data_IF_698918732859
#
_entry.id   IF_698918732859
#
_cell.length_a   1.000
_cell.length_b   1.000
_cell.length_c   1.000
_cell.angle_alpha   90.00
_cell.angle_beta   90.00
_cell.angle_gamma   90.00
#
_symmetry.space_group_name_H-M   'P 1'
#
loop_
_entity.id
_entity.type
_entity.pdbx_description
1 polymer ?
#
# COMPACT_ATOMS: atom_id res chain seq x y z
N UNK A 1 13.88 -14.97 9.31
CA UNK A 1 13.25 -14.68 7.87
C UNK A 1 14.09 -14.41 6.78
N UNK A 2 14.01 -15.42 5.63
CA UNK A 2 14.39 -15.03 4.23
C UNK A 2 13.51 -14.58 3.51
N UNK A 3 13.67 -12.98 2.43
CA UNK A 3 13.03 -12.80 2.20
C UNK A 3 13.62 -12.47 0.56
N UNK A 4 12.22 -12.99 -0.62
CA UNK A 4 13.10 -13.26 -2.14
C UNK A 4 12.55 -12.04 -2.84
N UNK A 5 13.10 -10.89 -2.99
CA UNK A 5 12.48 -9.84 -3.87
C UNK A 5 12.90 -10.21 -5.28
N UNK A 6 12.07 -9.49 -6.14
CA UNK A 6 12.38 -10.05 -7.98
C UNK A 6 11.49 -8.80 -8.45
N UNK A 7 13.24 -7.52 -8.83
CA UNK A 7 12.22 -6.32 -9.79
C UNK A 7 11.23 -6.60 -11.25
N UNK A 8 10.64 -5.95 -10.81
CA UNK A 8 9.70 -6.33 -12.69
C UNK A 8 10.95 -5.66 -13.57
N UNK A 9 10.99 -6.13 -14.75
CA UNK A 9 10.57 -7.39 -14.98
C UNK A 9 11.25 -8.74 -14.25
N UNK A 10 10.98 -10.31 -14.04
CA UNK A 10 11.18 -11.05 -13.15
C UNK A 10 12.81 -11.43 -13.27
N UNK A 11 13.33 -10.73 -14.64
CA UNK A 11 14.61 -11.98 -14.77
C UNK A 11 15.60 -11.81 -14.09
N UNK A 12 15.80 -10.54 -12.86
CA UNK A 12 16.52 -10.89 -11.65
C UNK A 12 15.83 -11.49 -10.32
N UNK A 13 16.67 -12.08 -8.78
CA UNK A 13 15.79 -12.64 -8.18
C UNK A 13 16.94 -12.05 -7.16
N UNK A 14 16.69 -11.36 -5.83
CA UNK A 14 17.88 -11.17 -4.90
C UNK A 14 16.88 -11.69 -3.54
N UNK A 15 17.95 -12.41 -2.78
CA UNK A 15 17.41 -12.61 -1.48
C UNK A 15 18.21 -11.78 -0.87
N UNK A 16 17.55 -11.07 -0.03
CA UNK A 16 17.17 -10.05 1.06
C UNK A 16 17.74 -10.75 2.29
N UNK A 17 18.06 -10.29 3.45
CA UNK A 17 18.44 -10.10 4.60
C UNK A 17 16.69 -9.65 5.39
N UNK A 18 16.27 -10.06 6.59
CA UNK A 18 14.83 -9.45 7.36
C UNK A 18 15.44 -7.36 7.07
N UNK A 19 16.49 -6.95 7.90
CA UNK A 19 17.30 -5.92 7.79
C UNK A 19 17.13 -5.17 6.68
N UNK A 20 17.78 -5.77 5.66
CA UNK A 20 17.95 -5.58 4.27
C UNK A 20 16.12 -5.11 3.39
N UNK A 21 15.40 -6.08 3.71
CA UNK A 21 14.10 -5.53 3.24
C UNK A 21 13.32 -4.44 4.36
N UNK A 22 14.10 -4.25 5.69
CA UNK A 22 13.11 -3.30 6.22
C UNK A 22 13.53 -1.96 6.06
N UNK A 23 14.97 -1.87 4.96
CA UNK A 23 15.40 -0.83 4.40
C UNK A 23 14.45 -0.30 3.24
N UNK A 24 13.80 -1.40 2.87
CA UNK A 24 12.71 -1.37 1.43
C UNK A 24 11.25 -1.05 1.91
N UNK A 25 11.14 -1.58 2.64
CA UNK A 25 9.68 -1.33 3.85
C UNK A 25 10.39 -1.55 4.94
N UNK A 26 9.68 -0.40 5.73
CA UNK A 26 9.75 -0.22 7.02
C UNK A 26 9.28 -1.61 8.12
N UNK A 27 7.86 -2.18 7.31
CA UNK A 27 6.68 -2.76 7.93
C UNK A 27 7.13 -4.51 7.86
N UNK A 28 8.25 -4.37 7.33
CA UNK A 28 8.87 -6.05 7.69
C UNK A 28 9.77 -5.86 8.81
N UNK A 29 10.42 -4.99 9.86
CA UNK A 29 10.96 -4.62 10.42
C UNK A 29 10.59 -4.94 12.06
N UNK A 30 8.98 -4.91 12.10
CA UNK A 30 8.00 -5.04 13.15
C UNK A 30 7.82 -6.39 13.28
N UNK A 31 8.22 -7.45 13.20
CA UNK A 31 7.93 -8.98 13.04
C UNK A 31 6.21 -9.17 14.06
N UNK A 32 6.90 -8.43 15.75
CA UNK A 32 5.70 -8.26 16.50
C UNK A 32 4.36 -7.58 16.30
N UNK A 33 4.31 -6.67 14.93
CA UNK A 33 3.40 -6.18 14.54
C UNK A 33 2.69 -6.61 13.07
N UNK A 34 3.11 -7.68 12.82
CA UNK A 34 2.96 -8.49 11.39
C UNK A 34 1.12 -8.78 11.44
N UNK A 35 0.26 -8.54 10.20
CA UNK A 35 -0.96 -8.95 10.32
C UNK A 35 -0.97 -10.06 10.27
N UNK A 36 -2.21 -10.69 10.58
CA UNK A 36 -2.57 -11.76 10.60
C UNK A 36 -2.89 -12.66 9.04
N UNK A 37 -2.82 -11.67 8.54
CA UNK A 37 -3.44 -12.43 7.05
C UNK A 37 -1.43 -11.38 5.96
N UNK A 38 -0.16 -12.12 6.16
CA UNK A 38 0.46 -11.63 5.77
C UNK A 38 0.75 -11.82 4.11
N UNK A 39 -0.65 -11.84 3.24
CA UNK A 39 -0.59 -12.29 2.04
C UNK A 39 -0.97 -10.81 1.39
N UNK A 40 -1.96 -10.06 2.43
CA UNK A 40 -2.57 -8.67 2.20
C UNK A 40 -1.06 -7.79 1.93
N UNK A 41 -0.14 -8.31 3.31
CA UNK A 41 1.06 -6.97 3.47
C UNK A 41 2.53 -7.27 1.85
N UNK A 42 2.15 -8.67 2.11
CA UNK A 42 3.12 -8.58 0.90
C UNK A 42 2.64 -8.59 -0.56
N UNK A 43 1.65 -8.18 -0.64
CA UNK A 43 0.97 -8.00 -2.23
C UNK A 43 1.28 -6.46 -2.11
N UNK A 44 0.76 -5.04 -0.84
CA UNK A 44 0.85 -4.26 -0.69
C UNK A 44 2.21 -3.41 -0.89
N UNK A 45 2.96 -4.16 -0.49
CA UNK A 45 4.58 -4.22 -0.42
C UNK A 45 5.29 -3.94 -1.66
N UNK A 46 4.37 -5.44 -2.42
CA UNK A 46 4.91 -5.73 -3.74
C UNK A 46 4.64 -4.29 -5.08
N UNK A 47 3.26 -3.87 -4.87
CA UNK A 47 2.72 -3.07 -5.31
C UNK A 47 3.68 -1.50 -4.98
N UNK A 48 4.14 -1.10 -3.95
CA UNK A 48 4.72 -0.11 -3.58
C UNK A 48 6.47 -0.26 -4.19
N UNK A 49 6.74 -1.39 -4.08
CA UNK A 49 8.23 -1.56 -4.59
C UNK A 49 7.98 -1.61 -6.19
N UNK A 50 7.21 -1.44 -6.97
CA UNK A 50 6.81 -2.48 -8.25
C UNK A 50 7.44 -3.26 -8.68
N UNK A 51 7.28 -4.35 -7.27
CA UNK A 51 8.46 -5.51 -8.18
C UNK A 51 7.40 -6.82 -7.39
N UNK A 52 7.87 -8.01 -8.11
CA UNK A 52 7.43 -8.87 -7.12
C UNK A 52 8.07 -9.47 -5.96
N UNK A 53 7.44 -9.98 -5.08
CA UNK A 53 7.66 -10.31 -3.46
C UNK A 53 7.29 -11.36 -3.21
N UNK A 54 8.49 -12.43 -2.86
CA UNK A 54 7.99 -13.55 -1.78
C UNK A 54 8.68 -13.47 -0.48
N UNK A 55 8.27 -13.31 0.40
CA UNK A 55 8.28 -14.14 1.57
C UNK A 55 8.56 -15.40 2.34
N UNK A 56 9.68 -15.88 2.63
CA UNK A 56 9.46 -17.09 3.65
C UNK A 56 9.94 -16.64 4.91
N UNK A 57 9.25 -17.70 6.17
CA UNK A 57 9.21 -17.45 7.61
C UNK A 57 9.04 -19.12 7.37
N UNK A 58 9.08 -19.57 8.98
CA UNK A 58 9.22 -20.77 9.55
C UNK A 58 7.86 -21.24 9.38
N UNK A 59 6.74 -20.77 9.75
CA UNK A 59 5.80 -20.68 9.58
C UNK A 59 5.00 -20.91 7.88
N UNK A 60 5.72 -20.38 7.03
CA UNK A 60 5.36 -20.50 5.86
C UNK A 60 5.62 -19.70 4.96
N UNK A 61 5.00 -19.57 3.45
CA UNK A 61 5.95 -18.86 2.29
C UNK A 61 4.36 -18.25 2.23
N UNK A 62 4.85 -16.52 1.54
CA UNK A 62 3.88 -16.22 0.78
C UNK A 62 4.28 -15.36 -0.56
N UNK A 63 3.68 -15.06 -1.72
CA UNK A 63 4.47 -14.54 -2.53
C UNK A 63 3.07 -13.59 -3.37
N UNK A 64 3.39 -12.65 -4.06
CA UNK A 64 2.53 -11.66 -4.83
C UNK A 64 3.32 -10.63 -5.65
N UNK A 65 2.27 -10.43 -6.67
CA UNK A 65 3.27 -9.52 -7.99
C UNK A 65 2.07 -8.36 -7.73
N UNK A 66 3.05 -7.42 -8.24
CA UNK A 66 2.39 -5.85 -8.09
C UNK A 66 0.93 -5.67 -8.71
N UNK A 67 0.62 -6.47 -10.25
CA UNK A 67 -0.59 -6.70 -10.63
C UNK A 67 -1.14 -7.53 -10.48
N UNK A 68 -1.27 -8.35 -9.61
CA UNK A 68 -2.38 -9.46 -8.81
C UNK A 68 -3.41 -8.56 -8.22
N UNK A 69 -4.68 -8.94 -8.29
CA UNK A 69 -6.08 -8.30 -8.12
C UNK A 69 -5.99 -9.33 -6.50
N UNK A 70 -6.29 -8.04 -5.84
CA UNK A 70 -6.81 -8.56 -4.16
C UNK A 70 -8.53 -8.54 -4.08
N UNK A 71 -8.81 -9.74 -3.95
CA UNK A 71 -9.88 -9.72 -3.06
C UNK A 71 -9.97 -9.27 -1.60
N UNK A 72 -10.28 -7.65 -1.69
CA UNK A 72 -10.38 -6.94 -0.05
C UNK A 72 -11.57 -7.53 0.76
N UNK A 73 -11.00 -7.82 2.03
CA UNK A 73 -12.44 -8.31 2.69
C UNK A 73 -13.02 -7.92 3.12
N UNK A 74 -14.36 -7.39 3.55
CA UNK A 74 -15.05 -6.06 3.89
C UNK A 74 -14.75 -6.05 5.26
N UNK A 75 -14.43 -5.10 5.97
CA UNK A 75 -13.81 -4.59 7.00
C UNK A 75 -13.20 -3.36 7.24
N UNK A 76 -13.19 -2.64 8.10
CA UNK A 76 -13.72 -1.19 8.32
C UNK A 76 -12.22 -0.91 8.26
N UNK A 77 -12.26 0.45 8.18
CA UNK A 77 -10.82 1.51 7.96
C UNK A 77 -9.56 1.37 9.24
N UNK A 78 -10.21 1.10 10.12
CA UNK A 78 -9.17 0.98 11.45
C UNK A 78 -8.46 -0.57 11.26
N UNK A 79 -9.50 -1.29 10.95
CA UNK A 79 -8.95 -3.41 10.58
C UNK A 79 -7.82 -3.31 9.64
N UNK A 80 -8.35 -2.55 8.40
CA UNK A 80 -7.45 -1.92 7.13
C UNK A 80 -6.11 -1.56 7.55
N UNK A 81 -6.05 -0.57 8.72
CA UNK A 81 -4.73 0.00 9.31
C UNK A 81 -3.79 -1.15 10.18
N UNK A 82 -4.85 -1.76 10.74
CA UNK A 82 -4.06 -2.76 11.33
C UNK A 82 -3.12 -3.98 10.76
N UNK A 83 -4.25 -4.86 9.44
CA UNK A 83 -3.76 -5.45 7.86
C UNK A 83 -2.94 -4.87 7.41
N UNK A 84 -2.38 -3.58 7.36
CA UNK A 84 -1.51 -3.01 6.41
C UNK A 84 -0.19 -2.45 7.35
N UNK A 85 -0.43 -2.54 8.81
CA UNK A 85 0.63 -2.08 9.39
C UNK A 85 0.56 -0.37 9.13
N UNK A 86 -0.20 0.18 9.10
CA UNK A 86 -0.26 1.46 8.88
C UNK A 86 -0.88 2.27 10.61
N UNK A 87 -0.98 1.43 11.77
CA UNK A 87 -1.29 1.62 12.67
C UNK A 87 -0.22 2.43 13.31
N UNK A 88 -0.32 3.83 13.82
CA UNK A 88 0.69 4.67 14.44
C UNK A 88 1.81 4.88 13.42
N UNK A 89 1.44 5.28 12.32
CA UNK A 89 1.98 6.09 11.31
C UNK A 89 1.68 7.08 11.35
N UNK A 90 2.57 8.28 11.24
CA UNK A 90 1.66 10.07 10.99
C UNK A 90 1.08 9.78 10.00
N UNK A 91 -0.13 10.47 9.81
CA UNK A 91 -1.09 10.61 9.46
C UNK A 91 -1.07 12.42 8.73
N UNK A 92 -0.98 12.81 7.58
CA UNK A 92 -1.54 13.75 7.14
C UNK A 92 -2.63 14.38 6.49
N UNK A 93 -3.43 15.29 7.60
CA UNK A 93 -4.75 15.30 7.18
C UNK A 93 -4.85 16.55 6.31
N UNK A 94 -5.28 16.08 5.19
CA UNK A 94 -5.25 17.41 4.07
C UNK A 94 -6.43 17.96 3.59
N UNK A 95 -6.35 18.83 2.95
CA UNK A 95 -7.66 19.50 2.28
C UNK A 95 -7.39 19.08 0.90
N UNK A 96 -8.80 19.24 -0.07
CA UNK A 96 -9.23 18.32 -1.29
C UNK A 96 -8.11 19.32 -1.79
N UNK A 97 -7.62 20.24 -2.25
CA UNK A 97 -6.71 20.75 -2.40
C UNK A 97 -5.40 20.74 -2.55
N UNK A 98 -4.74 20.25 -0.90
CA UNK A 98 -3.73 20.11 -0.74
C UNK A 98 -3.58 18.14 -1.30
N UNK A 99 -4.42 17.40 -1.64
CA UNK A 99 -4.56 15.76 -2.13
C UNK A 99 -4.29 16.12 -3.85
N UNK A 100 -4.13 16.98 -4.13
CA UNK A 100 -4.18 17.46 -6.07
C UNK A 100 -2.57 16.82 -6.04
N UNK A 101 -1.60 16.93 -4.97
CA UNK A 101 -0.46 16.49 -5.03
C UNK A 101 -0.18 14.49 -5.23
N UNK A 102 -1.37 14.18 -5.03
CA UNK A 102 -1.96 12.47 -5.49
C UNK A 102 -1.63 12.53 -6.73
N UNK A 103 -1.80 13.60 -7.64
CA UNK A 103 -1.87 12.99 -9.10
C UNK A 103 -0.23 12.82 -9.62
N UNK A 104 0.14 13.57 -9.18
CA UNK A 104 1.65 13.37 -9.51
C UNK A 104 2.33 12.24 -9.13
N UNK A 105 2.10 11.23 -8.00
CA UNK A 105 2.49 10.57 -7.65
C UNK A 105 2.68 9.25 -8.68
N UNK A 106 4.03 9.00 -8.76
CA UNK A 106 4.54 7.77 -9.65
C UNK A 106 4.65 6.27 -9.11
N UNK A 107 4.18 6.57 -7.73
CA UNK A 107 4.39 5.16 -6.98
C UNK A 107 3.79 5.75 -5.54
N UNK A 108 2.83 4.67 -4.87
CA UNK A 108 1.90 4.56 -4.35
C UNK A 108 0.87 3.95 -4.26
N UNK A 109 0.05 4.07 -3.09
CA UNK A 109 -1.50 3.33 -2.91
C UNK A 109 -2.46 4.14 -2.40
N UNK A 110 -3.70 3.81 -2.90
CA UNK A 110 -5.04 5.33 -2.91
C UNK A 110 -5.75 3.94 -2.22
N UNK A 111 -6.44 4.17 -0.81
CA UNK A 111 -7.80 3.56 -0.98
C UNK A 111 -8.47 4.34 -0.68
N UNK A 112 -10.07 3.70 -0.99
CA UNK A 112 -11.17 4.50 -1.12
C UNK A 112 -12.26 3.90 -0.31
N UNK A 113 -12.59 4.57 0.89
CA UNK A 113 -13.52 4.21 1.78
C UNK A 113 -14.85 4.86 1.48
N UNK A 114 -15.75 4.06 1.68
CA UNK A 114 -17.61 4.46 1.20
C UNK A 114 -18.06 4.19 2.82
N UNK A 115 -18.86 5.29 2.82
CA UNK A 115 -20.04 4.94 4.33
C UNK A 115 -19.00 5.30 5.11
N UNK A 116 -18.05 6.04 5.41
CA UNK A 116 -16.61 6.33 6.39
C UNK A 116 -16.46 5.07 6.59
N UNK A 117 -16.80 3.97 6.15
CA UNK A 117 -16.19 2.41 7.40
C UNK A 117 -15.71 1.44 6.06
N UNK A 118 -16.16 1.21 5.26
CA UNK A 118 -15.85 0.34 4.13
C UNK A 118 -15.09 0.57 3.15
N UNK A 119 -13.61 -0.22 3.33
CA UNK A 119 -13.12 0.01 1.55
C UNK A 119 -13.64 -0.86 0.57
N UNK A 120 -13.70 0.08 -0.70
CA UNK A 120 -13.93 -0.20 -1.92
C UNK A 120 -13.34 -0.32 -3.23
N UNK A 121 -12.18 0.32 -2.88
CA UNK A 121 -10.93 0.38 -4.21
C UNK A 121 -9.62 0.05 -3.86
N UNK A 122 -8.78 -0.63 -4.36
CA UNK A 122 -7.37 0.37 -3.75
C UNK A 122 -6.75 0.45 -5.54
N UNK A 123 -6.53 1.34 -5.52
CA UNK A 123 -5.55 2.31 -6.49
C UNK A 123 -3.83 1.99 -6.43
N UNK A 124 -3.66 1.37 -7.11
CA UNK A 124 -1.68 1.45 -7.83
C UNK A 124 -1.63 2.76 -8.68
N UNK A 125 -0.59 3.55 -7.86
CA UNK A 125 -0.26 5.02 -8.41
C UNK A 125 0.49 4.70 -9.32
N UNK A 126 1.24 3.34 -9.31
CA UNK A 126 2.17 2.80 -10.73
C UNK A 126 1.06 2.81 -11.62
N UNK A 127 0.36 2.56 -11.50
CA UNK A 127 -0.36 2.44 -13.04
C UNK A 127 -1.24 3.83 -13.21
N UNK A 128 -1.19 3.87 -14.86
CA UNK A 128 -1.53 4.86 -15.36
C UNK A 128 -3.24 4.61 -15.37
N UNK A 129 -3.77 4.05 -15.16
CA UNK A 129 -5.05 4.18 -15.16
C UNK A 129 -5.77 4.39 -13.81
N UNK A 130 -4.92 4.01 -12.83
CA UNK A 130 -5.25 4.34 -11.07
C UNK A 130 -5.00 5.90 -11.18
N UNK A 131 -3.66 6.85 -11.76
CA UNK A 131 -3.81 7.73 -11.65
C UNK A 131 -5.02 8.41 -12.20
N UNK A 132 -5.40 8.20 -13.39
CA UNK A 132 -6.27 8.68 -13.64
C UNK A 132 -7.64 8.76 -13.10
N UNK A 133 -7.78 7.62 -11.88
CA UNK A 133 -8.98 7.42 -11.51
C UNK A 133 -9.05 8.45 -10.59
N UNK A 134 -7.89 8.69 -10.29
CA UNK A 134 -7.98 10.01 -8.59
C UNK A 134 -7.27 10.95 -9.21
N UNK A 135 -7.27 11.04 -10.44
CA UNK A 135 -7.04 12.63 -10.85
C UNK A 135 -8.75 12.60 -11.39
N UNK A 136 -9.62 12.09 -11.67
CA UNK A 136 -10.94 11.85 -12.07
C UNK A 136 -11.45 12.58 -10.69
N UNK A 137 -11.04 11.12 -9.67
CA UNK A 137 -11.90 11.52 -8.49
C UNK A 137 -11.86 13.03 -7.26
N UNK A 138 -10.65 13.49 -8.10
CA UNK A 138 -9.91 15.07 -7.31
C UNK A 138 -10.47 15.81 -7.51
N UNK A 139 -10.59 16.16 -9.47
CA UNK A 139 -11.41 16.91 -10.05
C UNK A 139 -13.35 17.30 -9.78
N UNK A 140 -13.89 16.11 -9.49
CA UNK A 140 -15.21 16.37 -9.38
C UNK A 140 -15.69 16.26 -7.92
N UNK A 141 -14.88 16.38 -7.12
CA UNK A 141 -15.52 16.22 -5.42
C UNK A 141 -15.92 15.02 -4.75
N UNK A 142 -15.35 13.97 -5.32
CA UNK A 142 -15.73 12.39 -4.52
C UNK A 142 -16.98 11.91 -4.58
N UNK A 143 -17.94 12.31 -5.41
CA UNK A 143 -18.91 11.80 -4.99
C UNK A 143 -19.36 10.66 -4.98
N UNK A 144 -19.87 10.26 -3.69
CA UNK A 144 -19.78 9.04 -2.63
C UNK A 144 -18.62 8.17 -2.13
N UNK A 145 -17.72 8.60 -2.57
CA UNK A 145 -16.14 8.57 -1.12
C UNK A 145 -16.06 9.66 -0.53
N UNK A 146 -15.35 8.86 0.86
CA UNK A 146 -16.07 9.58 1.72
C UNK A 146 -14.33 9.75 2.80
N UNK A 147 -13.67 9.08 2.61
CA UNK A 147 -11.91 9.09 2.74
C UNK A 147 -11.14 8.50 1.37
N UNK A 148 -10.23 9.52 1.28
CA UNK A 148 -9.24 8.67 0.38
C UNK A 148 -7.77 8.77 1.10
N UNK A 149 -7.46 7.99 1.48
CA UNK A 149 -6.30 7.62 1.66
C UNK A 149 -5.01 7.25 1.10
N UNK A 150 -3.95 7.91 1.01
CA UNK A 150 -2.85 7.11 0.05
C UNK A 150 -1.73 6.95 1.18
N UNK A 151 -0.96 6.30 0.73
CA UNK A 151 0.47 5.97 1.43
C UNK A 151 1.49 5.95 0.13
N UNK A 152 2.72 6.32 0.34
CA UNK A 152 3.96 5.70 -0.22
C UNK A 152 5.29 5.64 0.60
N UNK A 153 5.94 4.67 -0.03
CA UNK A 153 7.33 4.18 0.68
C UNK A 153 8.48 5.50 -0.26
N UNK A 154 8.99 6.44 0.83
CA UNK A 154 10.28 7.01 0.64
C UNK A 154 11.30 6.21 0.25
N UNK A 155 12.45 6.78 -0.46
CA UNK A 155 13.80 5.81 -0.73
C UNK A 155 14.88 5.62 0.54
N UNK A 156 13.94 6.12 1.89
CA UNK A 156 14.37 5.91 2.92
C UNK A 156 13.96 4.54 3.37
N UNK A 157 13.03 4.14 2.98
CA UNK A 157 12.19 2.57 3.79
C UNK A 157 10.53 3.65 4.63
N UNK A 158 10.73 5.20 5.01
CA UNK A 158 9.63 5.80 5.80
C UNK A 158 8.36 5.90 4.60
N UNK A 159 7.47 5.77 5.63
CA UNK A 159 5.96 5.44 4.70
C UNK A 159 4.99 7.06 5.06
N UNK A 160 4.69 7.30 4.04
CA UNK A 160 4.34 8.77 4.17
C UNK A 160 2.84 8.75 4.06
N UNK A 161 1.58 8.73 5.03
CA UNK A 161 0.48 8.80 5.01
C UNK A 161 -0.56 9.67 5.16
N UNK A 162 -0.85 10.08 4.07
CA UNK A 162 -2.27 11.14 3.31
C UNK A 162 -3.90 10.68 3.72
N UNK A 163 -4.38 11.83 4.21
CA UNK A 163 -5.70 11.50 4.34
C UNK A 163 -6.40 12.65 3.84
N UNK A 164 -7.49 12.29 3.43
CA UNK A 164 -8.49 13.60 2.74
C UNK A 164 -10.02 12.62 2.77
N UNK A 165 -10.68 14.06 3.56
CA UNK A 165 -12.09 13.57 4.06
C UNK A 165 -12.76 14.10 2.90
N UNK A 166 -13.53 13.32 2.20
CA UNK A 166 -15.39 13.83 1.83
C UNK A 166 -16.41 13.62 1.74
#
# INVERSE_FOLDING_TARGET
MNILFTPFPPQLSMTFTSAQLARLDRRFACPELLPLDLSLLVQDSAALLSAALSVRTEEGRWARHPEEASVLPSVDEATWERHLLLAGTPVHVCSVEEAAFLRDWTDGLVYLFCGGTHLRRRLNLGLFCDRMEVDFLLSEQCLGVKVLRAHRLEADGTLTLWRVTC
#
